data_IF_172746938751
#
_entry.id   IF_172746938751
#
_cell.length_a   1.000
_cell.length_b   1.000
_cell.length_c   1.000
_cell.angle_alpha   90.00
_cell.angle_beta   90.00
_cell.angle_gamma   90.00
#
_symmetry.space_group_name_H-M   'P 1'
#
loop_
_entity.id
_entity.type
_entity.pdbx_description
1 polymer ?
#
# COMPACT_ATOMS: atom_id res chain seq x y z
N UNK A 1 -2.97 -10.30 -4.51
CA UNK A 1 -3.88 -9.67 -6.05
C UNK A 1 -3.24 -10.50 -7.27
N UNK A 2 -4.34 -11.31 -7.40
CA UNK A 2 -3.56 -11.63 -8.64
C UNK A 2 -3.34 -10.86 -10.29
N UNK A 3 -2.39 -11.98 -11.05
CA UNK A 3 -2.84 -10.65 -12.48
C UNK A 3 -3.73 -10.64 -13.34
N UNK A 4 -4.86 -11.40 -13.14
CA UNK A 4 -6.30 -10.99 -13.89
C UNK A 4 -6.82 -9.82 -13.04
N UNK A 5 -6.58 -9.54 -11.95
CA UNK A 5 -7.57 -8.23 -11.05
C UNK A 5 -6.66 -7.16 -11.47
N UNK A 6 -5.92 -6.78 -12.70
CA UNK A 6 -5.71 -5.57 -13.24
C UNK A 6 -5.59 -5.72 -14.58
N UNK A 7 -5.60 -4.78 -15.40
CA UNK A 7 -6.11 -4.31 -16.72
C UNK A 7 -5.48 -3.12 -16.98
N UNK A 8 -4.62 -4.42 -18.72
CA UNK A 8 -3.90 -3.30 -19.15
C UNK A 8 -4.61 -2.71 -20.40
N UNK A 9 -4.68 -1.33 -21.12
CA UNK A 9 -4.99 -0.73 -21.83
C UNK A 9 -3.31 -0.36 -23.20
N UNK A 10 -3.69 -0.86 -23.72
CA UNK A 10 -2.30 -0.56 -24.81
C UNK A 10 -2.65 0.12 -26.23
N UNK A 11 -2.59 1.22 -26.50
CA UNK A 11 -3.09 1.84 -27.64
C UNK A 11 -1.97 2.12 -28.70
N UNK A 12 -1.53 1.40 -29.94
CA UNK A 12 -0.62 1.38 -30.64
C UNK A 12 -0.98 2.74 -31.67
N UNK A 13 -0.02 3.96 -31.61
CA UNK A 13 -0.28 4.85 -32.95
C UNK A 13 -1.00 4.17 -33.84
N UNK A 14 -1.92 4.60 -35.19
CA UNK A 14 -1.92 4.03 -36.10
C UNK A 14 -0.70 4.50 -37.38
N UNK A 15 -0.47 3.69 -37.98
CA UNK A 15 0.76 3.78 -39.01
C UNK A 15 0.68 5.32 -39.83
N UNK A 16 0.76 5.67 -39.35
CA UNK A 16 1.18 7.48 -40.10
C UNK A 16 2.39 7.50 -41.38
N UNK A 17 2.20 7.51 -42.24
CA UNK A 17 3.30 7.89 -43.38
C UNK A 17 4.29 9.44 -42.71
N UNK A 18 5.20 9.30 -42.03
CA UNK A 18 6.20 10.49 -42.65
C UNK A 18 6.00 11.13 -41.11
N UNK A 19 6.21 11.01 -40.10
CA UNK A 19 6.12 12.01 -38.89
C UNK A 19 7.65 11.39 -38.58
N UNK A 20 8.67 12.25 -38.46
CA UNK A 20 10.01 11.56 -37.74
C UNK A 20 10.61 11.51 -36.38
N UNK A 21 9.27 11.36 -35.61
CA UNK A 21 9.08 11.18 -34.46
C UNK A 21 8.27 9.91 -34.10
N UNK A 22 8.84 8.51 -34.29
CA UNK A 22 7.82 7.70 -34.23
C UNK A 22 6.47 7.49 -32.60
N UNK A 23 5.18 7.88 -32.87
CA UNK A 23 4.38 8.01 -31.77
C UNK A 23 4.52 6.97 -30.91
N UNK A 24 5.08 7.19 -29.14
CA UNK A 24 5.03 6.11 -28.25
C UNK A 24 3.13 5.67 -28.18
N UNK A 25 3.53 4.10 -27.67
CA UNK A 25 2.20 3.42 -27.28
C UNK A 25 1.69 4.31 -26.47
N UNK A 26 0.55 4.26 -26.27
CA UNK A 26 0.39 4.79 -24.36
C UNK A 26 -0.25 3.69 -24.60
N UNK A 27 0.13 3.20 -23.05
CA UNK A 27 -0.21 2.64 -22.00
C UNK A 27 -0.72 2.71 -20.73
N UNK A 28 -1.85 2.18 -20.24
CA UNK A 28 -2.50 2.27 -18.99
C UNK A 28 -2.58 1.43 -18.26
N UNK A 29 -3.04 1.43 -16.91
CA UNK A 29 -3.70 0.05 -16.02
C UNK A 29 -4.40 0.20 -15.21
N UNK A 30 -5.50 -0.38 -15.08
CA UNK A 30 -6.77 -0.33 -14.67
C UNK A 30 -6.39 -1.25 -13.11
N UNK A 31 -6.73 -0.59 -11.75
CA UNK A 31 -6.25 -1.62 -10.66
C UNK A 31 -7.97 -1.75 -10.23
N UNK A 32 -8.60 -3.06 -10.67
CA UNK A 32 -9.69 -3.45 -10.16
C UNK A 32 -10.29 -4.53 -9.48
N UNK A 33 -11.55 -4.61 -9.39
CA UNK A 33 -11.93 -6.21 -7.80
C UNK A 33 -11.20 -5.19 -6.51
N UNK A 34 -11.08 -4.44 -5.95
CA UNK A 34 -10.32 -3.92 -4.78
C UNK A 34 -11.21 -4.39 -3.30
N UNK A 35 -12.35 -5.05 -3.65
CA UNK A 35 -13.20 -5.75 -2.30
C UNK A 35 -12.27 -6.49 -1.38
N UNK A 36 -11.26 -7.26 -1.59
CA UNK A 36 -10.77 -7.83 0.03
C UNK A 36 -9.31 -7.31 0.52
N UNK A 37 -9.28 -5.63 0.15
CA UNK A 37 -8.72 -4.63 1.10
C UNK A 37 -8.93 -4.38 2.17
N UNK A 38 -7.87 -3.90 2.94
CA UNK A 38 -7.78 -3.70 4.09
C UNK A 38 -8.08 -4.47 5.35
N UNK A 39 -7.55 -5.53 5.34
CA UNK A 39 -7.33 -6.34 6.43
C UNK A 39 -7.11 -5.96 7.97
N UNK A 40 -7.38 -6.24 8.57
CA UNK A 40 -7.61 -5.91 10.32
C UNK A 40 -5.77 -6.46 10.99
N UNK A 41 -5.60 -7.39 10.57
CA UNK A 41 -4.34 -7.67 10.75
C UNK A 41 -3.22 -8.37 9.94
N UNK A 42 -1.89 -8.81 9.55
CA UNK A 42 -1.14 -8.95 8.39
C UNK A 42 -1.72 -10.99 8.54
N UNK A 43 -1.88 -11.22 7.33
CA UNK A 43 -2.56 -12.81 7.30
C UNK A 43 -1.55 -13.71 7.54
N UNK A 44 -1.64 -14.55 8.41
CA UNK A 44 -0.91 -15.73 9.01
C UNK A 44 -0.29 -17.01 8.07
N UNK A 45 1.02 -17.35 8.20
CA UNK A 45 1.61 -18.10 7.39
C UNK A 45 0.57 -18.99 5.96
N UNK A 46 0.01 -19.58 6.60
CA UNK A 46 -0.74 -21.29 5.78
C UNK A 46 -1.84 -20.00 5.06
N UNK A 47 -2.29 -18.71 4.97
CA UNK A 47 -2.87 -18.07 3.52
C UNK A 47 -2.21 -16.89 3.49
N UNK A 48 -0.89 -16.88 3.00
CA UNK A 48 -0.23 -15.56 2.40
C UNK A 48 -0.64 -14.73 1.70
N UNK A 49 -1.99 -14.89 1.42
CA UNK A 49 -2.36 -13.80 0.42
C UNK A 49 -1.51 -12.63 -0.63
N UNK A 50 -0.61 -13.48 -1.51
CA UNK A 50 0.60 -13.06 -1.83
C UNK A 50 0.57 -11.76 -3.05
N UNK A 51 1.03 -11.05 -3.38
CA UNK A 51 1.19 -9.40 -4.39
C UNK A 51 1.85 -10.45 -5.58
N UNK A 52 1.04 -10.97 -6.69
CA UNK A 52 1.04 -12.16 -7.42
C UNK A 52 2.47 -11.07 -8.50
N UNK A 53 2.15 -9.66 -8.65
CA UNK A 53 2.90 -9.04 -9.43
C UNK A 53 3.74 -8.90 -8.79
N UNK A 54 4.19 -9.14 -7.67
CA UNK A 54 5.71 -9.25 -7.09
C UNK A 54 6.82 -10.45 -8.03
N UNK A 55 6.01 -11.56 -8.59
CA UNK A 55 7.35 -12.05 -9.65
C UNK A 55 7.24 -11.86 -11.16
N UNK A 56 6.70 -10.91 -10.96
CA UNK A 56 6.95 -9.96 -12.39
C UNK A 56 8.44 -9.30 -12.52
N UNK A 57 9.39 -9.47 -13.88
CA UNK A 57 10.65 -8.87 -13.94
C UNK A 57 10.73 -7.49 -13.19
N UNK A 58 9.18 -6.98 -13.75
CA UNK A 58 8.98 -5.61 -13.57
C UNK A 58 9.17 -5.09 -11.81
N UNK A 59 8.94 -6.16 -11.01
CA UNK A 59 8.82 -5.87 -10.08
C UNK A 59 10.02 -6.09 -8.99
N UNK A 60 11.20 -6.32 -9.94
CA UNK A 60 12.86 -5.91 -9.67
C UNK A 60 13.49 -4.90 -9.96
N UNK A 61 12.58 -3.75 -10.85
CA UNK A 61 13.40 -2.76 -10.73
C UNK A 61 13.13 -1.73 -9.49
N UNK A 62 13.92 -0.71 -8.91
CA UNK A 62 13.40 0.24 -7.80
C UNK A 62 12.68 1.34 -8.60
N UNK A 63 11.84 1.63 -7.41
CA UNK A 63 11.16 2.79 -8.07
C UNK A 63 11.32 3.95 -8.62
N UNK A 64 10.54 4.66 -9.52
CA UNK A 64 10.79 5.75 -10.63
C UNK A 64 11.55 6.88 -9.73
N UNK A 65 11.98 7.87 -10.05
CA UNK A 65 12.37 9.19 -9.50
C UNK A 65 10.75 9.93 -9.22
N UNK A 66 10.26 9.65 -10.33
CA UNK A 66 8.77 9.93 -10.48
C UNK A 66 7.70 9.64 -9.67
N UNK A 67 7.69 7.85 -9.67
CA UNK A 67 6.72 7.81 -8.21
C UNK A 67 7.85 8.67 -7.16
N UNK A 68 8.81 8.71 -6.17
CA UNK A 68 9.02 9.04 -4.96
C UNK A 68 9.05 10.24 -5.17
N UNK A 69 8.86 11.48 -6.58
CA UNK A 69 8.17 12.95 -5.92
C UNK A 69 6.93 12.70 -6.06
N UNK A 70 6.30 11.78 -6.19
CA UNK A 70 4.30 11.75 -6.13
C UNK A 70 4.15 11.58 -4.89
N UNK A 71 4.90 10.45 -4.42
CA UNK A 71 4.25 9.33 -3.57
C UNK A 71 5.21 9.88 -1.57
N UNK A 72 6.02 10.36 -2.30
CA UNK A 72 7.17 10.10 -0.98
C UNK A 72 6.66 11.98 0.28
N UNK A 73 6.66 12.60 -0.76
CA UNK A 73 6.30 14.15 0.52
C UNK A 73 4.92 13.74 0.77
N UNK A 74 3.69 13.36 0.28
CA UNK A 74 2.33 12.82 1.01
C UNK A 74 2.66 11.67 1.87
N UNK A 75 3.07 10.73 1.24
CA UNK A 75 3.26 9.79 2.95
C UNK A 75 4.10 9.75 4.07
N UNK A 76 4.71 10.68 4.00
CA UNK A 76 6.18 11.25 4.70
C UNK A 76 5.29 11.88 5.99
N UNK A 77 4.25 12.96 5.26
CA UNK A 77 3.79 13.75 6.62
C UNK A 77 2.57 13.45 6.89
N UNK A 78 2.61 12.86 8.43
CA UNK A 78 1.34 12.43 9.63
C UNK A 78 0.32 12.95 9.50
N UNK A 79 -0.31 14.24 9.07
CA UNK A 79 -1.39 14.89 8.74
C UNK A 79 -1.89 14.10 7.86
N UNK A 80 -1.39 14.17 6.25
CA UNK A 80 -1.77 12.89 5.82
C UNK A 80 -2.06 11.71 5.29
N UNK A 81 -1.44 11.34 6.44
CA UNK A 81 -1.70 9.74 5.91
C UNK A 81 -3.04 10.02 7.77
N UNK A 82 -3.37 11.09 8.76
CA UNK A 82 -4.29 11.21 9.70
C UNK A 82 -5.53 11.10 8.59
N UNK A 83 -5.36 12.15 7.82
CA UNK A 83 -6.58 12.74 7.07
C UNK A 83 -7.16 11.39 6.33
N UNK A 84 -6.25 10.61 5.56
CA UNK A 84 -6.82 9.27 5.18
C UNK A 84 -7.49 8.30 5.98
N UNK A 85 -7.11 8.43 7.10
CA UNK A 85 -7.85 7.20 8.24
C UNK A 85 -9.26 8.00 8.13
N UNK A 86 -9.15 9.51 8.60
CA UNK A 86 -10.20 9.67 8.78
C UNK A 86 -11.00 10.40 8.17
N UNK A 87 -10.98 10.27 6.39
CA UNK A 87 -12.09 10.09 5.50
C UNK A 87 -12.29 8.51 5.47
N UNK A 88 -11.48 7.92 5.48
CA UNK A 88 -11.98 6.14 5.42
C UNK A 88 -12.98 5.77 7.08
N UNK A 89 -12.39 6.25 7.92
CA UNK A 89 -13.73 6.34 9.05
C UNK A 89 -15.09 6.93 8.61
N UNK A 90 -15.28 7.85 7.92
CA UNK A 90 -16.85 7.99 7.45
C UNK A 90 -17.16 7.76 6.02
N UNK A 91 -16.36 6.90 5.51
CA UNK A 91 -16.55 5.52 4.79
C UNK A 91 -17.38 4.47 5.30
N UNK A 92 -16.28 4.26 5.99
CA UNK A 92 -16.68 2.48 6.82
C UNK A 92 -17.72 2.91 7.76
N UNK A 93 -18.31 3.77 8.32
CA UNK A 93 -18.98 3.68 9.48
C UNK A 93 -19.99 3.95 9.12
N UNK A 94 -20.34 3.96 7.55
CA UNK A 94 -21.62 3.96 6.80
C UNK A 94 -22.02 2.06 7.25
N UNK A 95 -21.64 1.72 7.22
CA UNK A 95 -22.09 -0.05 7.02
C UNK A 95 -22.78 -0.20 8.43
N UNK A 96 -23.93 -0.79 8.52
CA UNK A 96 -24.73 -1.28 9.89
C UNK A 96 -23.50 -1.95 10.66
N UNK A 97 -22.95 -2.88 9.85
CA UNK A 97 -21.90 -4.13 11.11
C UNK A 97 -21.06 -3.26 11.27
N UNK A 98 -20.28 -2.07 11.03
CA UNK A 98 -19.56 -0.82 11.44
C UNK A 98 -18.95 -1.37 12.82
N UNK A 99 -17.16 -2.12 13.03
CA UNK A 99 -17.05 -1.87 14.46
C UNK A 99 -15.71 -1.58 14.52
N UNK A 100 -15.51 -0.12 15.14
CA UNK A 100 -14.58 1.13 15.70
C UNK A 100 -13.35 0.47 16.24
N UNK A 101 -13.72 -0.65 16.85
CA UNK A 101 -12.16 -1.55 17.04
C UNK A 101 -11.83 -2.34 16.21
N UNK A 102 -12.06 -3.24 15.28
CA UNK A 102 -11.96 -3.60 13.68
C UNK A 102 -10.94 -2.83 12.98
N UNK A 103 -11.79 -1.28 12.84
CA UNK A 103 -11.33 -0.37 12.13
C UNK A 103 -10.08 -0.14 12.41
N UNK A 104 -10.26 0.53 13.79
CA UNK A 104 -8.22 1.00 14.23
C UNK A 104 -7.65 -0.29 14.65
N UNK A 105 -7.84 -1.58 14.24
CA UNK A 105 -7.27 -2.48 13.57
C UNK A 105 -6.70 -2.85 12.19
N UNK A 106 -7.30 -2.07 11.55
CA UNK A 106 -7.53 -1.96 10.03
C UNK A 106 -6.65 -0.88 9.35
N UNK A 107 -6.86 0.41 10.31
CA UNK A 107 -6.07 1.93 10.43
C UNK A 107 -4.44 1.27 10.80
N UNK A 108 -4.09 0.45 12.08
CA UNK A 108 -3.01 -0.24 12.15
C UNK A 108 -1.67 -0.36 11.54
N UNK A 109 -2.97 -1.61 11.16
CA UNK A 109 -1.98 -2.35 9.83
C UNK A 109 -1.55 -1.32 8.51
N UNK A 110 -2.71 -0.32 8.30
CA UNK A 110 -2.58 0.51 7.13
C UNK A 110 -1.16 1.78 6.94
N UNK A 111 -0.95 2.01 8.37
CA UNK A 111 -0.23 2.80 9.11
C UNK A 111 1.19 2.34 9.06
N UNK A 112 1.24 0.45 9.30
CA UNK A 112 2.44 0.14 8.97
C UNK A 112 2.93 -0.22 7.49
N UNK A 113 2.29 -0.15 6.93
CA UNK A 113 2.22 -0.59 5.29
C UNK A 113 2.37 1.06 5.01
N UNK A 114 2.58 1.86 5.05
CA UNK A 114 2.59 3.71 4.77
C UNK A 114 4.31 3.33 5.51
N UNK A 115 4.84 3.37 6.36
CA UNK A 115 5.78 2.98 6.80
C UNK A 115 7.05 2.39 6.08
N UNK A 116 6.31 1.09 6.09
CA UNK A 116 7.73 0.26 5.17
C UNK A 116 7.64 0.73 3.42
N UNK A 117 6.46 1.65 2.95
CA UNK A 117 6.83 1.89 1.70
C UNK A 117 7.44 3.21 2.04
N UNK A 118 7.60 4.63 3.00
CA UNK A 118 8.07 5.17 3.11
C UNK A 118 9.59 5.17 2.99
N UNK A 119 9.90 3.98 3.78
CA UNK A 119 11.07 3.72 3.70
C UNK A 119 11.92 3.03 2.42
N UNK A 120 10.95 2.07 1.81
CA UNK A 120 11.53 1.38 0.54
C UNK A 120 12.02 2.24 -0.36
N UNK A 121 10.97 3.67 -0.29
CA UNK A 121 10.95 5.24 -1.57
C UNK A 121 12.29 5.60 -0.83
N UNK A 122 12.89 5.64 0.16
CA UNK A 122 13.58 6.33 0.57
C UNK A 122 15.34 5.78 0.35
N UNK A 123 14.84 4.89 0.29
CA UNK A 123 16.07 3.36 0.23
C UNK A 123 16.28 3.27 -1.17
N UNK A 124 16.00 3.66 -2.19
CA UNK A 124 15.72 3.40 -3.64
C UNK A 124 15.52 1.50 -3.75
N UNK A 125 14.19 1.14 -3.12
CA UNK A 125 14.06 -0.21 -3.19
C UNK A 125 13.02 -0.49 -4.27
N UNK A 126 13.00 -2.01 -4.87
CA UNK A 126 12.46 -2.15 -5.57
C UNK A 126 11.21 -2.85 -4.81
N UNK A 127 9.67 -2.97 -5.49
CA UNK A 127 8.64 -3.43 -5.31
C UNK A 127 8.70 -5.10 -4.71
N UNK A 128 9.48 -5.71 -5.04
CA UNK A 128 9.87 -7.12 -4.92
C UNK A 128 10.68 -6.77 -3.12
N UNK A 129 11.57 -6.05 -3.24
CA UNK A 129 12.09 -5.64 -1.82
C UNK A 129 11.08 -5.25 -0.48
N UNK A 130 10.47 -4.06 -0.97
CA UNK A 130 9.44 -3.79 -0.36
C UNK A 130 8.43 -4.78 0.15
N UNK A 131 7.87 -5.58 -0.73
CA UNK A 131 6.77 -6.84 -0.06
C UNK A 131 7.68 -7.83 0.59
N UNK A 132 8.85 -8.03 0.76
CA UNK A 132 9.97 -8.90 1.87
C UNK A 132 10.45 -8.61 2.93
N UNK A 133 10.12 -6.77 3.02
CA UNK A 133 10.15 -6.23 4.18
C UNK A 133 9.03 -6.87 5.62
N UNK A 134 9.68 -7.36 6.68
CA UNK A 134 9.09 -7.82 7.83
C UNK A 134 7.64 -7.20 7.81
N UNK A 135 6.13 -7.48 8.27
CA UNK A 135 5.10 -6.50 8.44
C UNK A 135 5.14 -6.22 9.84
N UNK A 136 4.50 -4.82 9.54
CA UNK A 136 4.88 -3.92 10.99
C UNK A 136 3.11 -3.45 11.26
N UNK A 137 3.19 -3.60 11.81
CA UNK A 137 1.79 -3.06 12.33
C UNK A 137 1.55 -1.42 13.37
N UNK A 138 0.96 -0.26 13.21
CA UNK A 138 1.32 1.07 13.92
C UNK A 138 0.42 1.11 14.76
N UNK A 139 0.32 1.26 15.96
CA UNK A 139 -1.23 1.07 16.80
C UNK A 139 -1.11 2.46 17.64
N UNK A 140 -2.38 3.41 17.57
CA UNK A 140 -2.05 4.46 18.56
C UNK A 140 -2.93 4.08 19.70
N UNK A 141 -1.97 4.78 21.04
CA UNK A 141 -2.29 4.46 22.51
C UNK A 141 -3.03 5.41 22.88
N UNK A 142 -4.34 5.55 22.71
CA UNK A 142 -5.17 6.95 23.71
C UNK A 142 -4.55 6.65 25.14
N UNK A 143 -3.98 7.90 25.71
CA UNK A 143 -3.61 8.05 27.22
C UNK A 143 -4.86 9.36 27.89
N UNK A 144 -5.50 9.14 29.10
CA UNK A 144 -6.07 9.45 29.14
C UNK A 144 -5.26 11.20 30.07
N UNK A 145 -5.62 12.04 29.39
CA UNK A 145 -5.28 13.57 29.43
C UNK A 145 -6.34 14.65 29.75
N UNK A 146 -6.75 14.82 31.12
CA UNK A 146 -7.61 16.25 32.24
C UNK A 146 -8.89 15.43 31.50
N UNK A 147 -9.20 14.36 31.02
CA UNK A 147 -10.65 13.70 31.03
C UNK A 147 -11.28 13.50 29.78
N UNK A 148 -10.11 13.96 28.49
CA UNK A 148 -10.34 13.34 27.30
C UNK A 148 -9.68 12.13 26.93
N UNK A 149 -10.22 11.51 25.93
CA UNK A 149 -9.08 10.32 25.37
C UNK A 149 -8.29 10.68 23.97
N UNK A 150 -7.21 11.69 24.42
CA UNK A 150 -6.51 11.95 22.98
C UNK A 150 -5.98 10.87 22.97
N UNK A 151 -5.20 10.74 21.59
CA UNK A 151 -4.31 9.79 21.17
C UNK A 151 -2.49 10.15 21.54
N UNK A 152 -2.17 9.99 22.19
CA UNK A 152 -1.41 10.55 23.23
C UNK A 152 0.42 9.91 22.21
N UNK A 153 0.03 8.75 21.97
CA UNK A 153 1.89 8.11 21.31
C UNK A 153 1.08 6.77 20.24
N UNK A 154 1.96 6.75 19.27
CA UNK A 154 2.21 5.62 18.45
C UNK A 154 3.17 4.67 18.83
N UNK A 155 2.39 3.53 19.09
CA UNK A 155 3.76 2.37 18.77
C UNK A 155 3.63 1.52 18.04
N UNK A 156 4.96 0.93 17.36
CA UNK A 156 5.25 0.01 16.52
C UNK A 156 5.93 -1.14 16.87
N UNK A 157 4.80 -2.22 16.42
CA UNK A 157 5.27 -3.55 16.42
C UNK A 157 5.43 -4.66 14.93
N UNK A 158 6.65 -5.36 15.57
CA UNK A 158 6.74 -6.09 13.97
C UNK A 158 5.95 -7.67 14.66
N UNK A 159 5.47 -8.15 13.26
CA UNK A 159 4.93 -9.47 13.21
C UNK A 159 5.87 -10.30 13.21
N UNK A 160 6.13 -11.16 13.88
CA UNK A 160 7.36 -12.08 13.91
C UNK A 160 6.89 -13.60 13.11
N UNK A 161 6.64 -13.66 11.32
CA UNK A 161 6.50 -14.45 10.53
C UNK A 161 7.72 -13.84 9.65
N UNK A 162 8.62 -15.36 9.57
CA UNK A 162 9.57 -15.16 8.87
C UNK A 162 9.17 -15.18 7.31
N UNK A 163 9.52 -13.77 6.02
CA UNK A 163 9.18 -14.12 4.84
C UNK A 163 8.52 -15.13 4.19
N UNK A 164 7.73 -15.67 3.48
CA UNK A 164 7.10 -17.07 3.22
C UNK A 164 8.21 -17.54 1.80
N UNK A 165 8.63 -16.03 1.42
CA UNK A 165 9.22 -16.00 0.23
C UNK A 165 10.84 -16.36 0.38
N UNK A 166 11.72 -17.50 0.81
CA UNK A 166 12.56 -17.75 0.33
C UNK A 166 12.54 -18.51 -0.90
N UNK A 167 13.45 -17.85 -1.79
CA UNK A 167 13.70 -18.15 -3.47
C UNK A 167 14.57 -19.47 -2.86
N UNK A 168 14.23 -20.71 -3.91
CA UNK A 168 15.53 -21.40 -4.32
C UNK A 168 15.72 -20.91 -5.89
#
# INVERSE_FOLDING_TARGET
RGNDNWLIKCVRPDKEPETWSPKQAEIKIAAIDNGLAFPFKHPDSWRAYPYHWAWLQQAKLPFSQETKDLVLPQLSDQTFVQDICDELHELFRRDPGFDRHIFEKQMSVLRGQVLNLVQALKDDRSPVQLVQTPAVIVERKYGRTKGSWEATHFTQSFQQSAPVFSWC
#
